data_IF_843349007812
#
_entry.id   IF_843349007812
#
_cell.length_a   1.000
_cell.length_b   1.000
_cell.length_c   1.000
_cell.angle_alpha   90.00
_cell.angle_beta   90.00
_cell.angle_gamma   90.00
#
_symmetry.space_group_name_H-M   'P 1'
#
loop_
_entity.id
_entity.type
_entity.pdbx_description
1 polymer ?
#
# COMPACT_ATOMS: atom_id res chain seq x y z
N UNK A 1 -12.26 -50.60 22.21
CA UNK A 1 -10.56 -50.11 22.41
C UNK A 1 -10.38 -48.99 21.67
N UNK A 2 -10.51 -47.72 22.46
CA UNK A 2 -10.82 -46.27 22.10
C UNK A 2 -9.29 -45.30 22.25
N UNK A 3 -9.30 -45.08 20.45
CA UNK A 3 -7.93 -44.28 20.38
C UNK A 3 -8.09 -43.13 20.68
N UNK A 4 -7.97 -42.41 21.95
CA UNK A 4 -7.62 -40.59 22.06
C UNK A 4 -7.26 -39.95 21.07
N UNK A 5 -7.68 -39.20 20.81
CA UNK A 5 -7.67 -37.66 20.02
C UNK A 5 -7.10 -37.35 20.69
N UNK A 6 -5.78 -37.15 20.75
CA UNK A 6 -4.83 -35.73 20.84
C UNK A 6 -5.07 -34.36 20.53
N UNK A 7 -6.63 -33.63 21.35
CA UNK A 7 -6.85 -32.29 21.20
C UNK A 7 -5.83 -31.63 21.49
N UNK A 8 -4.96 -31.07 20.63
CA UNK A 8 -3.89 -29.71 21.38
C UNK A 8 -5.03 -28.44 21.44
N UNK A 9 -5.46 -28.26 22.29
CA UNK A 9 -5.74 -27.12 22.50
C UNK A 9 -4.34 -25.75 22.33
N UNK A 10 -4.24 -25.49 21.20
CA UNK A 10 -3.28 -24.67 21.23
C UNK A 10 -4.47 -22.75 21.28
N UNK A 11 -3.85 -22.82 22.52
CA UNK A 11 -4.63 -21.13 23.03
C UNK A 11 -4.67 -20.47 21.28
N UNK A 12 -5.82 -19.47 21.39
CA UNK A 12 -5.49 -18.36 20.93
C UNK A 12 -4.53 -17.15 21.29
N UNK A 13 -2.89 -17.70 21.25
CA UNK A 13 -2.03 -16.25 21.25
C UNK A 13 -3.01 -15.69 19.77
N UNK A 14 -3.32 -14.66 20.30
CA UNK A 14 -4.23 -13.11 19.17
C UNK A 14 -3.18 -13.60 17.82
N UNK A 15 -3.69 -14.21 16.64
CA UNK A 15 -3.26 -13.52 15.23
C UNK A 15 -3.25 -12.19 15.24
N UNK A 16 -3.18 -11.45 15.98
CA UNK A 16 -2.67 -10.19 15.76
C UNK A 16 -1.21 -10.23 15.36
N UNK A 17 -1.16 -9.82 13.65
CA UNK A 17 0.19 -10.06 12.72
C UNK A 17 1.00 -9.26 13.69
N UNK A 18 1.99 -9.69 13.97
CA UNK A 18 3.16 -9.28 14.24
C UNK A 18 3.25 -7.97 13.01
N UNK A 19 2.97 -7.02 13.14
CA UNK A 19 3.60 -5.51 12.83
C UNK A 19 5.06 -5.00 13.24
N UNK A 20 5.93 -4.84 12.46
CA UNK A 20 6.93 -4.59 12.50
C UNK A 20 7.92 -2.67 11.54
N UNK A 21 8.74 -2.20 12.33
CA UNK A 21 9.53 -1.27 11.61
C UNK A 21 10.62 -2.13 11.03
N UNK A 22 11.07 -1.67 9.61
CA UNK A 22 12.20 -2.04 8.82
C UNK A 22 12.88 -0.92 8.38
N UNK A 23 13.87 -0.57 9.13
CA UNK A 23 14.72 0.68 8.35
C UNK A 23 15.50 -0.49 6.98
N UNK A 24 15.32 0.92 5.89
CA UNK A 24 16.10 0.55 4.33
C UNK A 24 17.02 1.43 4.37
N UNK A 25 17.96 0.69 4.04
CA UNK A 25 19.36 1.31 3.37
C UNK A 25 19.19 1.35 1.69
N UNK A 26 18.40 2.43 1.25
CA UNK A 26 18.74 2.50 -0.54
C UNK A 26 19.93 3.22 -0.23
N UNK A 27 20.69 2.87 -1.93
CA UNK A 27 21.78 3.72 -2.15
C UNK A 27 21.48 5.03 -2.51
N UNK A 28 20.84 5.69 -2.79
CA UNK A 28 20.21 6.89 -2.98
C UNK A 28 19.33 6.72 -2.22
N UNK A 29 18.96 8.27 -1.39
CA UNK A 29 18.53 9.19 -0.69
C UNK A 29 17.90 10.29 -1.25
N UNK A 30 16.65 11.38 -1.10
CA UNK A 30 16.74 12.50 -0.77
C UNK A 30 17.52 13.27 0.32
N UNK A 31 17.95 14.42 0.52
CA UNK A 31 18.23 15.03 1.41
C UNK A 31 17.35 15.24 2.52
N UNK A 32 17.95 15.09 3.70
CA UNK A 32 17.43 15.18 5.10
C UNK A 32 16.50 16.47 4.76
N UNK A 33 14.62 16.56 5.54
CA UNK A 33 13.74 16.93 4.87
C UNK A 33 12.70 16.85 6.55
N UNK A 34 12.32 18.16 6.11
CA UNK A 34 10.46 18.05 7.06
C UNK A 34 9.68 18.47 6.13
N UNK A 35 8.62 18.20 6.26
CA UNK A 35 7.12 18.94 5.80
C UNK A 35 7.08 18.78 4.28
N UNK A 36 7.40 18.06 3.56
CA UNK A 36 7.61 17.89 2.19
C UNK A 36 6.53 17.06 1.98
N UNK A 37 5.81 17.47 0.62
CA UNK A 37 4.30 16.11 0.49
C UNK A 37 4.95 15.20 -0.10
N UNK A 38 4.15 14.03 0.23
CA UNK A 38 4.21 12.91 -0.67
C UNK A 38 3.10 11.99 -0.50
N UNK A 39 2.80 11.30 -1.71
CA UNK A 39 1.48 10.57 -2.16
C UNK A 39 2.44 9.22 -3.25
N UNK A 40 1.28 8.21 -2.94
CA UNK A 40 1.93 7.01 -3.98
C UNK A 40 0.83 6.96 -4.76
N UNK A 41 1.90 7.36 -6.18
CA UNK A 41 1.16 6.53 -7.32
C UNK A 41 1.57 5.18 -7.26
N UNK A 42 0.35 4.50 -7.34
CA UNK A 42 -0.21 2.83 -6.96
C UNK A 42 -0.74 2.26 -8.41
N UNK A 43 -0.50 3.27 -9.49
CA UNK A 43 -0.14 2.90 -10.76
C UNK A 43 0.80 2.70 -11.40
N UNK A 44 2.12 3.18 -10.84
CA UNK A 44 3.04 2.48 -11.61
C UNK A 44 3.82 2.08 -10.57
N UNK A 45 3.49 2.07 -8.88
CA UNK A 45 3.71 1.31 -7.72
C UNK A 45 5.28 2.52 -7.28
N UNK A 46 4.94 3.70 -7.50
CA UNK A 46 5.97 4.58 -6.98
C UNK A 46 5.62 5.55 -6.11
N UNK A 47 6.48 5.59 -5.10
CA UNK A 47 6.52 6.75 -3.83
C UNK A 47 6.92 8.43 -4.32
N UNK A 48 5.83 9.56 -4.49
CA UNK A 48 6.39 10.93 -5.26
C UNK A 48 6.63 11.37 -3.57
N UNK A 49 7.96 12.44 -3.81
CA UNK A 49 8.06 13.07 -2.81
C UNK A 49 8.79 14.24 -3.23
N UNK A 50 7.98 15.57 -3.37
CA UNK A 50 8.16 17.52 -3.50
C UNK A 50 8.36 18.01 -2.20
N UNK A 51 9.65 18.85 -2.49
CA UNK A 51 9.74 20.00 -1.31
C UNK A 51 9.90 19.62 -0.19
N UNK A 52 9.39 20.33 0.79
CA UNK A 52 10.39 20.33 1.48
C UNK A 52 11.25 21.21 2.67
N UNK A 53 11.39 20.91 4.24
CA UNK A 53 12.27 21.79 3.71
C UNK A 53 13.75 21.54 4.41
N UNK A 54 15.36 21.72 3.83
CA UNK A 54 16.67 21.05 3.78
C UNK A 54 17.27 21.34 5.07
N UNK A 55 17.23 22.85 5.30
CA UNK A 55 17.46 23.60 6.34
C UNK A 55 16.61 25.06 6.85
N UNK A 56 16.81 25.82 7.30
CA UNK A 56 16.14 27.01 8.52
C UNK A 56 16.51 27.68 7.04
N UNK A 57 14.69 28.23 6.52
CA UNK A 57 14.63 29.07 5.12
C UNK A 57 15.00 28.68 3.78
N UNK A 58 15.22 27.32 4.04
CA UNK A 58 15.57 26.59 2.78
C UNK A 58 14.78 25.53 2.12
N UNK A 59 13.58 26.00 1.56
CA UNK A 59 12.58 25.23 1.21
C UNK A 59 13.23 24.80 -0.35
N UNK A 60 13.11 23.59 -0.56
CA UNK A 60 13.21 22.90 -1.64
C UNK A 60 12.41 22.38 -3.19
N UNK A 61 12.84 22.06 -4.05
CA UNK A 61 11.79 22.35 -5.04
C UNK A 61 12.37 20.86 -6.17
N UNK A 62 13.17 20.32 -5.24
CA UNK A 62 12.94 18.85 -6.23
C UNK A 62 12.20 17.11 -6.07
N UNK A 63 11.66 16.97 -6.72
CA UNK A 63 11.08 15.70 -7.04
C UNK A 63 11.99 14.34 -7.00
N UNK A 64 11.12 13.52 -6.05
CA UNK A 64 11.93 12.17 -5.77
C UNK A 64 10.78 10.99 -5.94
N UNK A 65 11.39 10.19 -6.69
CA UNK A 65 10.77 8.63 -7.00
C UNK A 65 11.35 7.74 -6.04
N UNK A 66 10.34 7.22 -5.07
CA UNK A 66 10.91 5.61 -4.84
C UNK A 66 10.54 4.26 -5.36
N UNK A 67 11.10 3.17 -6.20
CA UNK A 67 10.36 2.29 -7.04
C UNK A 67 10.47 1.44 -6.03
N UNK A 68 10.58 1.23 -4.43
CA UNK A 68 10.65 -0.04 -3.69
C UNK A 68 11.66 -0.65 -3.38
N UNK A 69 13.16 0.27 -4.10
CA UNK A 69 14.33 -0.08 -3.58
C UNK A 69 15.26 1.01 -3.60
N UNK A 70 15.28 2.18 -4.00
CA UNK A 70 16.24 3.00 -4.01
C UNK A 70 15.34 4.42 -4.72
N UNK A 71 15.43 5.24 -4.17
CA UNK A 71 15.31 6.77 -4.70
C UNK A 71 15.96 7.71 -5.99
N UNK A 72 15.22 7.48 -6.70
CA UNK A 72 15.40 8.30 -8.18
C UNK A 72 15.10 10.08 -7.83
N UNK A 73 16.05 10.94 -8.07
CA UNK A 73 16.26 12.13 -8.36
C UNK A 73 15.43 12.37 -9.67
N UNK A 74 14.17 13.21 -9.57
CA UNK A 74 13.84 12.94 -11.20
C UNK A 74 14.03 14.73 -11.37
N UNK A 75 14.26 14.79 -12.87
CA UNK A 75 14.55 16.02 -13.65
C UNK A 75 13.80 16.41 -14.58
N UNK A 76 12.21 16.61 -13.89
CA UNK A 76 11.21 17.59 -15.37
C UNK A 76 11.92 18.87 -15.52
N UNK A 77 11.12 19.42 -16.61
CA UNK A 77 11.13 20.54 -17.41
C UNK A 77 10.70 21.88 -16.71
N UNK A 78 9.31 21.04 -16.37
CA UNK A 78 8.67 21.91 -15.59
C UNK A 78 8.79 22.03 -14.02
N UNK A 79 8.40 23.00 -12.88
CA UNK A 79 8.88 22.57 -11.95
C UNK A 79 7.81 23.52 -10.95
N UNK A 80 7.22 22.66 -9.55
CA UNK A 80 6.95 23.83 -9.04
C UNK A 80 7.90 24.94 -8.49
N UNK A 81 7.73 26.26 -7.66
CA UNK A 81 8.76 26.54 -6.75
C UNK A 81 8.82 26.12 -5.21
N UNK A 82 10.02 26.18 -4.91
CA UNK A 82 10.36 25.80 -3.88
C UNK A 82 9.50 25.69 -2.37
N UNK A 83 9.21 24.93 -1.86
CA UNK A 83 7.45 24.84 -0.55
C UNK A 83 8.26 23.86 0.84
N UNK A 84 7.40 24.34 1.39
CA UNK A 84 7.37 23.71 3.02
C UNK A 84 5.95 23.13 2.93
N UNK A 85 5.49 22.26 3.60
CA UNK A 85 4.46 21.21 3.73
C UNK A 85 3.04 22.48 2.38
N UNK A 86 3.49 22.12 1.67
CA UNK A 86 2.38 21.13 0.66
C UNK A 86 1.17 20.10 1.35
N UNK A 87 0.22 19.69 0.69
CA UNK A 87 -0.19 18.67 0.90
C UNK A 87 -0.32 18.10 -0.88
N UNK A 88 -0.31 16.37 -0.92
CA UNK A 88 -0.63 15.47 -2.35
C UNK A 88 -1.03 14.45 -1.93
N UNK A 89 -2.29 14.44 -3.15
CA UNK A 89 -2.75 12.91 -2.94
C UNK A 89 -2.77 12.51 -4.48
N UNK A 90 -3.05 11.18 -4.72
CA UNK A 90 -2.69 10.85 -5.95
C UNK A 90 -4.09 10.23 -6.31
N UNK A 91 -4.72 11.27 -7.48
CA UNK A 91 -5.70 10.96 -8.11
C UNK A 91 -5.08 9.48 -8.82
N UNK A 92 -6.07 8.75 -8.76
CA UNK A 92 -6.07 6.74 -9.31
C UNK A 92 -6.98 6.99 -10.02
N UNK A 93 -8.07 7.62 -10.88
CA UNK A 93 -8.71 7.55 -11.61
C UNK A 93 -7.99 8.39 -12.71
N UNK A 94 -7.34 9.21 -12.79
CA UNK A 94 -6.38 10.10 -13.43
C UNK A 94 -5.09 9.92 -13.67
N UNK A 95 -4.19 8.92 -12.52
CA UNK A 95 -3.13 8.32 -12.85
C UNK A 95 -2.03 9.76 -12.42
N UNK A 96 -2.72 10.76 -11.60
CA UNK A 96 -1.68 11.52 -11.41
C UNK A 96 -1.32 12.28 -9.99
N UNK A 97 -0.56 12.94 -9.33
CA UNK A 97 -0.09 13.05 -7.94
C UNK A 97 -0.66 14.67 -8.51
N UNK A 98 -1.89 14.72 -7.34
CA UNK A 98 -2.09 16.43 -7.54
C UNK A 98 -1.66 17.21 -6.16
N UNK A 99 -0.57 17.92 -6.13
CA UNK A 99 -0.30 18.58 -5.17
C UNK A 99 -0.87 20.32 -5.29
N UNK A 100 -0.89 20.79 -4.08
CA UNK A 100 -1.72 21.70 -3.72
C UNK A 100 -0.57 23.17 -2.51
N UNK A 101 -0.74 24.48 -2.85
CA UNK A 101 -0.25 24.74 -1.63
C UNK A 101 0.80 24.56 -1.15
N UNK A 102 1.07 25.44 0.17
CA UNK A 102 2.26 25.21 0.84
C UNK A 102 3.00 26.52 1.01
N UNK A 103 4.32 26.83 1.82
CA UNK A 103 4.82 27.93 2.27
C UNK A 103 6.02 28.07 1.64
N UNK A 104 6.29 29.36 0.57
CA UNK A 104 7.62 29.66 0.61
C UNK A 104 8.97 29.96 1.15
N UNK A 105 8.29 29.95 2.61
CA UNK A 105 9.68 31.01 3.15
C UNK A 105 8.86 32.38 3.65
N UNK A 106 8.20 32.90 2.82
CA UNK A 106 7.74 34.38 2.83
C UNK A 106 6.29 34.43 2.36
N UNK A 107 5.23 33.58 1.62
CA UNK A 107 4.22 33.73 1.42
C UNK A 107 3.48 32.04 1.44
N UNK A 108 2.27 32.22 1.53
CA UNK A 108 1.36 30.49 1.10
C UNK A 108 0.98 30.64 -0.85
N UNK A 109 1.26 29.50 -1.15
CA UNK A 109 1.16 29.43 -2.55
C UNK A 109 -0.28 29.23 -2.29
N UNK A 110 -1.25 29.43 -3.79
CA UNK A 110 -2.75 28.53 -4.00
C UNK A 110 -2.67 28.27 -5.27
N UNK A 111 -1.44 27.65 -5.69
CA UNK A 111 -1.55 26.89 -7.02
C UNK A 111 -1.82 25.27 -6.89
N UNK A 112 -2.33 24.21 -7.97
CA UNK A 112 -2.66 22.94 -7.91
C UNK A 112 -1.39 22.71 -9.25
N UNK A 113 -1.23 21.77 -9.07
CA UNK A 113 -0.08 21.28 -9.86
C UNK A 113 -0.40 19.24 -9.80
N UNK A 114 0.33 18.81 -11.46
CA UNK A 114 0.02 17.71 -11.58
C UNK A 114 0.95 17.25 -11.78
N UNK A 115 1.35 15.52 -11.16
CA UNK A 115 2.76 14.82 -12.06
C UNK A 115 2.08 14.11 -12.39
N UNK A 116 2.58 13.67 -13.47
CA UNK A 116 2.08 12.58 -14.55
C UNK A 116 3.00 11.33 -14.57
N UNK A 117 3.93 11.33 -13.44
CA UNK A 117 4.91 10.36 -13.63
C UNK A 117 6.81 11.08 -14.18
N UNK A 118 6.67 12.02 -14.91
CA UNK A 118 7.54 12.84 -15.64
C UNK A 118 7.85 14.15 -15.66
N UNK A 119 6.56 14.91 -15.87
CA UNK A 119 6.44 16.48 -15.47
C UNK A 119 5.48 16.56 -14.74
N UNK A 120 5.71 18.31 -14.03
CA UNK A 120 4.42 18.73 -13.25
C UNK A 120 4.33 19.74 -14.68
N UNK A 121 2.53 19.73 -14.51
CA UNK A 121 1.50 20.71 -14.71
C UNK A 121 0.52 21.11 -14.36
N UNK A 122 1.22 22.65 -14.38
CA UNK A 122 0.27 23.47 -13.28
C UNK A 122 -1.34 23.76 -13.87
N UNK A 123 -1.50 23.95 -13.03
CA UNK A 123 -3.25 23.95 -13.14
C UNK A 123 -3.86 25.09 -12.87
N UNK A 124 -4.28 26.32 -13.73
CA UNK A 124 -4.71 27.83 -13.55
C UNK A 124 -6.37 27.73 -13.43
N UNK A 125 -6.62 27.03 -11.70
CA UNK A 125 -8.72 26.84 -11.63
C UNK A 125 -9.01 28.02 -10.87
N UNK A 126 -10.20 28.26 -11.35
CA UNK A 126 -11.29 29.26 -10.73
C UNK A 126 -12.79 29.02 -10.30
N UNK A 127 -13.06 29.33 -9.28
CA UNK A 127 -12.51 29.63 -7.80
C UNK A 127 -11.13 28.24 -7.26
N UNK A 128 -9.95 29.18 -6.62
CA UNK A 128 -9.04 28.52 -5.69
C UNK A 128 -9.31 28.26 -4.52
N UNK A 129 -9.27 27.21 -3.27
CA UNK A 129 -8.96 27.82 -2.19
C UNK A 129 -8.38 28.61 -1.46
N UNK A 130 -7.27 29.19 -2.28
CA UNK A 130 -6.46 30.10 -1.94
C UNK A 130 -5.23 30.11 -0.80
N UNK A 131 -4.07 30.63 -0.77
CA UNK A 131 -3.08 29.86 -0.76
C UNK A 131 -3.15 29.35 0.77
N UNK A 132 -2.56 28.72 1.92
CA UNK A 132 -2.48 27.81 2.78
C UNK A 132 -1.66 26.86 2.64
N UNK A 133 -1.11 27.04 3.83
CA UNK A 133 -0.05 25.40 4.49
C UNK A 133 -0.33 24.71 5.43
N UNK A 134 -0.03 23.58 6.19
CA UNK A 134 -0.44 22.60 7.03
C UNK A 134 -1.74 21.57 7.38
N UNK A 135 -2.29 21.76 6.26
CA UNK A 135 -3.65 21.54 5.81
C UNK A 135 -3.48 20.07 5.57
N UNK A 136 -4.78 19.16 5.83
CA UNK A 136 -5.00 17.64 5.01
C UNK A 136 -5.81 17.39 3.67
N UNK A 137 -4.86 16.33 2.85
CA UNK A 137 -5.34 16.38 1.62
C UNK A 137 -5.81 14.44 1.68
N UNK A 138 -6.48 14.37 1.13
CA UNK A 138 -7.04 12.63 0.63
C UNK A 138 -7.78 12.54 -0.17
N UNK A 139 -7.51 11.36 -0.97
CA UNK A 139 -8.49 11.16 -2.51
C UNK A 139 -9.36 9.90 -2.04
N UNK A 140 -10.91 10.59 -2.30
CA UNK A 140 -12.04 9.43 -2.65
C UNK A 140 -11.82 8.60 -3.35
N UNK A 141 -11.31 7.57 -3.38
CA UNK A 141 -11.03 6.98 -4.88
C UNK A 141 -13.07 6.34 -5.17
N UNK A 142 -14.07 6.36 -4.34
CA UNK A 142 -14.90 6.21 -4.46
C UNK A 142 -16.04 7.27 -4.92
N UNK A 143 -15.63 8.41 -5.15
CA UNK A 143 -16.36 9.88 -5.34
C UNK A 143 -15.54 10.12 -6.61
N UNK A 144 -14.07 9.97 -6.87
CA UNK A 144 -12.76 10.36 -7.68
C UNK A 144 -12.61 11.84 -7.66
N UNK A 145 -12.35 12.53 -5.95
CA UNK A 145 -11.97 13.50 -5.58
C UNK A 145 -11.31 13.53 -5.20
N UNK A 146 -10.67 14.80 -4.23
CA UNK A 146 -9.43 14.88 -3.96
C UNK A 146 -10.22 15.90 -2.52
N UNK A 147 -10.55 15.27 -1.54
CA UNK A 147 -10.93 16.47 0.02
C UNK A 147 -9.71 16.86 0.41
N UNK A 148 -9.96 18.22 0.81
CA UNK A 148 -9.05 19.15 1.59
C UNK A 148 -9.54 20.09 2.74
N UNK A 149 -9.14 19.94 3.53
CA UNK A 149 -9.40 20.46 5.26
C UNK A 149 -8.98 21.44 5.80
N UNK A 150 -9.38 22.69 5.96
CA UNK A 150 -8.12 23.63 6.99
C UNK A 150 -6.96 24.03 6.72
N UNK A 151 -5.93 24.03 7.77
CA UNK A 151 -4.85 24.52 6.97
C UNK A 151 -5.00 26.08 7.74
N UNK A 152 -3.95 27.00 7.31
CA UNK A 152 -3.31 28.19 7.51
C UNK A 152 -3.31 29.02 6.72
N UNK A 153 -3.28 30.16 6.88
CA UNK A 153 -3.50 31.29 5.91
C UNK A 153 -3.43 33.23 6.48
N UNK A 154 -2.03 33.13 7.40
CA UNK A 154 -2.04 34.30 8.31
C UNK A 154 -3.26 33.94 9.33
N UNK A 155 -3.89 33.08 9.22
CA UNK A 155 -4.80 32.41 10.40
C UNK A 155 -5.32 31.25 10.53
N UNK A 156 -5.48 30.41 11.16
CA UNK A 156 -6.18 29.32 11.37
C UNK A 156 -7.21 29.11 10.08
N UNK A 157 -7.75 27.94 9.58
CA UNK A 157 -9.19 27.68 8.54
C UNK A 157 -9.75 26.66 9.40
N UNK A 158 -11.37 26.49 8.12
CA UNK A 158 -12.07 25.48 8.56
C UNK A 158 -13.14 25.22 7.65
N UNK A 159 -12.32 25.32 6.66
CA UNK A 159 -13.17 25.16 5.29
C UNK A 159 -12.68 24.00 4.77
N UNK A 160 -13.80 23.62 3.83
CA UNK A 160 -13.35 21.80 3.56
C UNK A 160 -13.60 22.37 1.65
N UNK A 161 -13.30 21.85 1.10
CA UNK A 161 -12.36 21.90 -0.44
C UNK A 161 -12.64 20.37 -1.07
N UNK A 162 -13.46 20.54 -2.42
CA UNK A 162 -13.13 19.24 -3.34
C UNK A 162 -12.55 19.74 -4.33
N UNK A 163 -11.61 18.69 -4.95
CA UNK A 163 -11.20 18.84 -6.34
C UNK A 163 -11.37 17.64 -7.33
N UNK A 164 -12.26 17.60 -8.32
CA UNK A 164 -12.69 16.74 -9.03
C UNK A 164 -11.79 16.47 -10.08
N UNK A 165 -10.61 16.90 -10.34
CA UNK A 165 -10.07 17.22 -11.80
C UNK A 165 -9.88 18.16 -12.49
N UNK A 166 -11.04 19.17 -12.13
CA UNK A 166 -11.23 20.05 -13.18
C UNK A 166 -11.22 21.42 -12.35
N UNK A 167 -11.89 21.25 -11.18
CA UNK A 167 -12.45 22.59 -10.68
C UNK A 167 -12.76 22.22 -8.93
N UNK A 168 -11.99 23.19 -8.48
CA UNK A 168 -12.23 22.98 -6.77
C UNK A 168 -13.63 23.53 -6.74
N UNK A 169 -14.04 23.05 -5.75
CA UNK A 169 -15.59 23.41 -5.34
C UNK A 169 -15.25 23.01 -3.45
N UNK A 170 -15.81 24.54 -2.79
CA UNK A 170 -15.93 24.71 -1.84
C UNK A 170 -17.16 23.95 -1.56
N UNK A 171 -17.36 23.47 -0.02
CA UNK A 171 -18.31 22.28 0.70
C UNK A 171 -18.65 23.22 1.95
N UNK A 172 -19.60 23.79 2.56
CA UNK A 172 -20.19 24.25 3.82
C UNK A 172 -21.24 23.28 4.33
N UNK A 173 -20.68 22.23 4.80
CA UNK A 173 -21.13 21.59 5.88
C UNK A 173 -21.73 21.92 7.37
N UNK A 174 -22.92 21.45 7.53
CA UNK A 174 -23.48 22.40 9.31
C UNK A 174 -22.36 21.91 9.94
N UNK A 175 -22.04 20.57 10.64
CA UNK A 175 -21.00 20.39 11.00
C UNK A 175 -19.58 20.34 10.58
N UNK A 176 -18.44 20.69 11.44
CA UNK A 176 -17.47 20.01 11.35
C UNK A 176 -16.44 20.10 12.13
N UNK A 177 -14.80 20.02 12.07
CA UNK A 177 -13.82 19.95 12.75
C UNK A 177 -13.62 21.44 13.39
N UNK A 178 -13.70 22.42 13.03
CA UNK A 178 -13.68 23.57 13.29
C UNK A 178 -12.36 24.11 13.15
N UNK A 179 -11.74 25.58 13.42
CA UNK A 179 -10.60 26.19 13.11
C UNK A 179 -9.24 24.83 13.58
N UNK A 180 -8.91 24.48 12.70
CA UNK A 180 -6.85 23.66 12.72
C UNK A 180 -6.18 23.61 11.68
N UNK A 181 -4.85 23.59 12.03
CA UNK A 181 -3.75 23.11 11.42
C UNK A 181 -3.30 21.84 12.17
N UNK A 182 -2.38 21.08 10.93
CA UNK A 182 -1.17 20.14 11.25
C UNK A 182 -2.13 19.09 11.44
N UNK A 183 -3.68 18.30 11.62
CA UNK A 183 -4.11 17.46 11.27
C UNK A 183 -3.58 16.49 10.48
N UNK A 184 -3.88 15.16 10.94
CA UNK A 184 -3.58 14.00 9.78
C UNK A 184 -5.01 13.94 9.48
N UNK A 185 -5.10 13.28 7.62
CA UNK A 185 -6.29 12.93 6.97
C UNK A 185 -6.02 11.90 6.01
N UNK A 186 -6.92 10.86 5.82
CA UNK A 186 -6.53 9.83 4.97
C UNK A 186 -7.74 9.40 4.75
N UNK A 187 -7.89 8.83 3.28
CA UNK A 187 -9.41 7.82 3.33
C UNK A 187 -9.30 6.47 3.86
N UNK A 188 -10.53 6.12 4.02
CA UNK A 188 -10.75 4.47 4.11
C UNK A 188 -11.78 4.18 3.22
N UNK A 189 -10.95 3.50 2.36
CA UNK A 189 -11.92 3.11 0.97
C UNK A 189 -12.78 1.85 1.33
N UNK A 190 -12.65 1.12 2.03
CA UNK A 190 -13.59 0.09 2.40
C UNK A 190 -14.94 0.70 3.04
N UNK A 191 -14.73 1.55 4.18
CA UNK A 191 -15.91 2.05 4.54
C UNK A 191 -16.30 3.60 3.16
N UNK A 192 -15.87 4.14 2.96
CA UNK A 192 -15.60 4.90 1.70
C UNK A 192 -15.89 6.46 2.60
N UNK A 193 -14.92 7.11 3.10
CA UNK A 193 -14.75 8.31 3.97
C UNK A 193 -13.63 8.78 4.23
N UNK A 194 -13.63 10.13 4.57
CA UNK A 194 -12.13 10.56 4.87
C UNK A 194 -12.23 10.60 6.46
N UNK A 195 -11.05 10.12 6.71
CA UNK A 195 -10.85 10.14 8.31
C UNK A 195 -9.79 11.34 8.54
N UNK A 196 -10.08 12.51 9.70
CA UNK A 196 -9.51 13.06 10.24
C UNK A 196 -9.42 12.76 11.75
N UNK A 197 -7.49 13.18 12.02
CA UNK A 197 -7.61 13.03 13.22
C UNK A 197 -6.75 14.25 13.90
N UNK A 198 -7.33 14.94 15.24
CA UNK A 198 -6.44 15.73 15.97
C UNK A 198 -6.01 17.27 15.21
N UNK A 199 -4.72 17.94 15.38
CA UNK A 199 -4.23 19.36 14.92
C UNK A 199 -4.48 20.02 16.07
N UNK A 200 -4.30 21.33 15.90
CA UNK A 200 -4.18 22.54 16.52
C UNK A 200 -4.82 23.72 16.63
N UNK A 201 -5.39 24.27 17.46
CA UNK A 201 -5.61 25.79 17.40
C UNK A 201 -5.44 26.48 18.89
N UNK A 202 -6.78 26.73 19.83
CA UNK A 202 -6.15 26.96 21.03
C UNK A 202 -4.72 25.78 22.67
N UNK A 203 -5.29 24.39 21.81
CA UNK A 203 -5.05 23.50 22.21
C UNK A 203 -4.71 22.08 21.43
N UNK A 204 -4.18 21.20 22.06
CA UNK A 204 -4.07 20.04 20.67
C UNK A 204 -5.42 19.39 20.75
N UNK A 205 -5.93 18.95 19.20
CA UNK A 205 -7.07 17.83 19.39
C UNK A 205 -6.40 16.47 19.55
N UNK A 206 -7.25 15.73 20.23
CA UNK A 206 -7.72 14.02 19.66
C UNK A 206 -8.43 13.53 19.15
N UNK A 207 -9.64 14.56 18.95
CA UNK A 207 -11.01 14.15 17.99
C UNK A 207 -10.52 12.89 17.07
N UNK A 208 -11.41 12.15 16.56
CA UNK A 208 -11.65 11.36 15.04
C UNK A 208 -13.15 12.09 14.84
N UNK A 209 -12.56 12.71 13.63
CA UNK A 209 -13.68 12.81 12.50
C UNK A 209 -14.05 11.83 11.41
N UNK A 210 -15.24 11.81 10.52
CA UNK A 210 -15.43 11.13 9.27
C UNK A 210 -16.10 12.27 8.49
N UNK A 211 -15.58 12.19 7.03
CA UNK A 211 -16.66 12.96 6.30
C UNK A 211 -17.11 12.08 4.84
N UNK A 212 -18.28 11.46 4.73
CA UNK A 212 -19.08 10.94 3.74
C UNK A 212 -19.19 11.67 2.44
N UNK A 213 -18.53 12.71 2.02
CA UNK A 213 -19.11 13.32 0.73
C UNK A 213 -19.99 14.69 0.77
N UNK A 214 -20.67 14.41 1.90
CA UNK A 214 -21.80 15.35 2.76
C UNK A 214 -21.71 15.96 3.97
N UNK A 215 -21.44 15.40 4.80
CA UNK A 215 -21.41 16.30 5.98
C UNK A 215 -19.69 15.51 6.93
N UNK A 216 -19.48 16.60 7.78
CA UNK A 216 -18.55 15.50 8.90
C UNK A 216 -19.16 15.46 9.67
N UNK A 217 -18.67 13.95 10.38
CA UNK A 217 -19.36 13.41 11.66
C UNK A 217 -17.89 13.13 12.98
N UNK A 218 -18.43 13.77 14.04
CA UNK A 218 -17.25 13.41 15.08
C UNK A 218 -17.84 12.14 15.42
N UNK A 219 -16.59 11.25 15.57
CA UNK A 219 -16.63 9.90 16.28
C UNK A 219 -16.20 9.81 17.64
N UNK A 220 -16.75 8.46 18.44
CA UNK A 220 -16.19 8.60 19.81
C UNK A 220 -15.61 7.62 19.95
N UNK A 221 -14.15 6.77 19.62
CA UNK A 221 -13.99 5.38 19.97
C UNK A 221 -13.45 5.44 21.36
N UNK A 222 -13.88 4.39 21.62
CA UNK A 222 -13.24 3.65 22.64
C UNK A 222 -12.28 3.87 23.86
N UNK A 223 -11.60 3.95 22.80
CA UNK A 223 -9.27 4.55 22.96
C UNK A 223 -9.02 4.93 21.66
N UNK A 224 -8.38 5.92 22.08
CA UNK A 224 -7.61 7.11 20.96
C UNK A 224 -6.34 7.77 21.22
N UNK A 225 -5.41 8.01 20.32
CA UNK A 225 -4.05 8.57 20.98
C UNK A 225 -4.67 9.97 21.41
N UNK A 226 -3.07 10.18 22.47
CA UNK A 226 -3.10 11.40 22.66
C UNK A 226 -3.65 12.34 22.05
N UNK A 227 -3.70 13.55 22.30
CA UNK A 227 -4.00 15.18 21.59
C UNK A 227 -2.53 15.15 20.84
N UNK A 228 -2.48 15.52 19.84
CA UNK A 228 -1.59 16.01 19.02
C UNK A 228 -1.78 16.62 17.62
N UNK A 229 -0.26 17.05 17.03
CA UNK A 229 -0.43 17.43 15.50
C UNK A 229 0.94 17.50 15.32
N UNK A 230 1.04 17.22 13.91
CA UNK A 230 2.17 17.12 12.82
C UNK A 230 2.80 15.69 12.77
N UNK A 231 1.49 14.84 13.42
CA UNK A 231 1.58 13.25 13.10
C UNK A 231 1.52 13.07 11.31
N UNK A 232 1.84 11.97 10.96
CA UNK A 232 1.12 11.35 9.77
C UNK A 232 0.53 9.98 9.75
N UNK A 233 -0.61 10.17 8.64
CA UNK A 233 -1.43 9.00 8.68
C UNK A 233 -1.70 8.83 6.90
N UNK A 234 -1.97 7.33 6.93
CA UNK A 234 -2.36 6.63 6.14
C UNK A 234 -3.34 5.56 5.75
N UNK A 235 -4.06 5.67 4.95
CA UNK A 235 -4.77 4.08 4.90
C UNK A 235 -4.31 2.82 4.18
N UNK A 236 -4.16 1.67 4.95
CA UNK A 236 -3.55 0.42 4.73
C UNK A 236 -4.66 -0.08 4.09
N UNK A 237 -4.48 -0.34 2.65
CA UNK A 237 -5.69 -1.06 2.01
C UNK A 237 -5.92 -2.47 1.96
N UNK A 238 -4.45 -2.67 2.39
CA UNK A 238 -4.36 -4.38 2.43
C UNK A 238 -4.82 -5.04 3.54
N UNK A 239 -4.82 -3.81 4.72
CA UNK A 239 -5.47 -3.88 5.97
C UNK A 239 -7.06 -3.91 6.48
N UNK A 240 -7.38 -2.98 5.80
CA UNK A 240 -8.41 -2.02 5.29
C UNK A 240 -8.88 -1.46 6.96
N UNK A 241 -7.36 -0.33 7.10
CA UNK A 241 -7.28 0.32 8.54
C UNK A 241 -6.50 1.45 8.02
N UNK A 242 -6.75 2.55 8.70
CA UNK A 242 -5.69 3.91 9.10
C UNK A 242 -4.64 3.23 10.07
N UNK A 243 -3.25 4.00 9.38
CA UNK A 243 -2.33 3.70 10.60
C UNK A 243 -1.56 5.20 10.91
N UNK A 244 -1.63 5.85 12.05
CA UNK A 244 -1.36 6.80 12.29
C UNK A 244 0.07 6.52 13.16
N UNK A 245 1.47 7.45 13.01
CA UNK A 245 2.72 6.91 13.43
C UNK A 245 2.71 8.92 14.03
N UNK A 246 3.60 8.95 15.34
CA UNK A 246 4.78 10.03 15.82
C UNK A 246 3.37 11.14 15.78
N UNK A 247 4.20 12.33 15.74
CA UNK A 247 3.78 13.85 16.10
C UNK A 247 4.03 14.67 17.30
N UNK A 248 4.08 15.64 17.79
CA UNK A 248 4.25 16.54 18.69
C UNK A 248 2.99 16.24 19.68
N UNK A 249 2.97 16.03 20.85
CA UNK A 249 1.87 15.95 21.56
C UNK A 249 1.66 16.85 22.84
N UNK A 250 1.03 17.39 24.01
CA UNK A 250 1.22 18.27 25.05
C UNK A 250 2.02 18.36 25.78
N UNK A 251 2.49 19.60 25.85
CA UNK A 251 4.25 20.01 26.45
C UNK A 251 5.65 19.90 25.33
N UNK A 252 4.82 20.03 23.65
CA UNK A 252 6.02 19.73 23.07
C UNK A 252 7.04 18.15 22.73
N UNK A 253 6.55 17.94 23.54
CA UNK A 253 6.74 16.09 23.61
C UNK A 253 6.72 15.65 22.39
N UNK A 254 7.61 15.04 21.44
CA UNK A 254 7.42 14.30 20.50
C UNK A 254 7.91 13.08 20.83
N UNK A 255 6.91 12.21 19.89
CA UNK A 255 6.38 10.73 19.75
C UNK A 255 6.89 10.19 18.41
N UNK A 256 6.78 8.68 18.98
CA UNK A 256 7.37 7.53 17.89
C UNK A 256 6.02 6.61 18.19
N UNK A 257 5.42 6.75 18.83
CA UNK A 257 4.06 5.33 18.69
C UNK A 257 3.33 5.35 17.51
N UNK A 258 2.92 4.23 17.19
CA UNK A 258 1.64 4.11 15.98
C UNK A 258 0.48 3.34 16.95
N UNK A 259 -0.66 3.91 15.96
CA UNK A 259 -1.76 3.27 15.97
C UNK A 259 -2.48 3.11 15.13
N UNK A 260 -3.41 2.21 15.12
CA UNK A 260 -4.10 1.84 14.30
C UNK A 260 -5.90 1.79 14.12
N UNK A 261 -6.43 2.54 13.02
CA UNK A 261 -7.51 2.67 12.94
C UNK A 261 -8.56 1.64 12.44
N UNK A 262 -9.26 0.70 12.77
CA UNK A 262 -10.66 -0.28 12.55
C UNK A 262 -11.93 0.78 11.90
N UNK A 263 -11.68 2.09 11.85
CA UNK A 263 -13.42 2.55 11.71
C UNK A 263 -14.13 2.37 12.86
N UNK A 264 -13.53 2.36 13.76
CA UNK A 264 -14.62 2.21 15.08
C UNK A 264 -14.12 2.20 16.36
N UNK A 265 -12.79 2.03 16.52
CA UNK A 265 -11.25 2.56 17.80
C UNK A 265 -10.30 1.96 17.15
N UNK A 266 -9.13 3.01 18.04
CA UNK A 266 -7.77 3.05 17.66
C UNK A 266 -7.60 2.33 18.88
N UNK A 267 -6.29 1.46 17.87
CA UNK A 267 -5.37 0.18 18.89
C UNK A 267 -4.02 0.82 18.78
N UNK A 268 -3.40 1.51 20.01
CA UNK A 268 -2.26 1.48 19.81
C UNK A 268 -1.10 0.06 20.06
N UNK A 269 -0.09 0.07 18.64
CA UNK A 269 0.56 -1.03 18.45
C UNK A 269 1.71 -0.64 19.24
N UNK A 270 2.73 -2.14 19.18
CA UNK A 270 3.74 -2.00 20.33
C UNK A 270 5.02 -2.55 19.16
N UNK A 271 5.56 -2.39 18.39
CA UNK A 271 6.51 -2.82 17.47
C UNK A 271 7.75 -2.89 18.09
N UNK A 272 8.20 -4.07 18.31
CA UNK A 272 9.62 -4.43 18.65
C UNK A 272 10.86 -2.94 18.06
N UNK A 273 10.90 -3.22 16.88
CA UNK A 273 11.38 -2.25 16.39
C UNK A 273 10.81 -0.95 16.25
N UNK A 274 11.12 0.85 16.39
CA UNK A 274 10.13 1.17 15.97
C UNK A 274 11.06 2.65 15.60
N UNK A 275 10.92 3.48 14.74
CA UNK A 275 11.54 4.67 13.94
C UNK A 275 11.74 5.66 15.46
N UNK A 276 13.04 6.60 15.14
CA UNK A 276 12.83 6.95 15.97
C UNK A 276 11.44 8.41 16.34
N UNK A 277 11.35 8.80 17.16
CA UNK A 277 10.31 9.63 17.47
C UNK A 277 10.59 11.05 16.43
N UNK A 278 9.15 11.27 15.62
CA UNK A 278 9.59 12.26 14.60
C UNK A 278 8.04 12.90 14.49
N UNK A 279 8.13 14.35 13.69
CA UNK A 279 6.84 14.88 13.46
C UNK A 279 7.17 15.91 12.03
N UNK A 280 5.98 16.37 11.69
CA UNK A 280 5.84 16.75 9.98
C UNK A 280 7.28 15.90 9.09
N UNK A 281 7.21 14.39 9.04
CA UNK A 281 7.42 13.40 8.31
C UNK A 281 6.52 13.32 7.60
N UNK A 282 6.70 12.36 6.46
CA UNK A 282 5.62 12.20 5.06
C UNK A 282 5.23 10.80 5.41
N UNK A 283 3.84 10.11 5.11
CA UNK A 283 4.07 8.71 5.48
C UNK A 283 2.83 8.50 4.19
N UNK A 284 2.76 7.52 3.57
CA UNK A 284 2.21 6.53 2.79
C UNK A 284 2.19 5.10 2.62
N UNK A 285 1.13 4.71 2.63
CA UNK A 285 0.77 3.35 2.43
C UNK A 285 0.84 2.73 0.63
N UNK A 286 2.06 1.63 0.64
CA UNK A 286 1.80 0.93 -0.29
C UNK A 286 1.49 -0.31 -0.85
N UNK A 287 0.31 0.17 -1.48
CA UNK A 287 -0.69 -1.01 -1.53
C UNK A 287 -0.26 -2.44 -1.86
N UNK A 288 0.53 -1.67 -3.26
CA UNK A 288 1.25 -3.67 -3.65
C UNK A 288 2.09 -4.19 -2.83
N UNK A 289 2.53 -3.43 -1.40
CA UNK A 289 3.86 -3.74 -0.22
C UNK A 289 2.99 -4.18 1.05
N UNK A 290 1.98 -3.83 0.92
CA UNK A 290 1.72 -3.79 1.75
C UNK A 290 2.06 -3.17 3.23
N UNK A 291 3.03 -1.82 2.92
CA UNK A 291 3.97 -1.54 3.80
C UNK A 291 4.18 0.25 3.76
N UNK A 292 3.79 0.94 4.87
CA UNK A 292 3.25 2.21 5.00
C UNK A 292 5.30 2.90 5.49
N UNK A 293 5.27 3.99 4.28
CA UNK A 293 6.83 4.32 3.95
C UNK A 293 6.25 5.58 5.43
N UNK A 294 7.45 5.93 6.27
CA UNK A 294 7.79 7.11 6.98
C UNK A 294 8.94 7.82 5.99
N UNK A 295 9.10 9.00 5.49
CA UNK A 295 10.60 9.24 5.24
C UNK A 295 10.50 10.77 5.55
N UNK A 296 11.75 11.48 6.36
CA UNK A 296 11.58 12.75 6.90
C UNK A 296 10.94 12.96 8.17
N UNK A 297 11.42 14.30 8.97
CA UNK A 297 11.09 14.57 9.75
C UNK A 297 11.90 15.49 11.04
N UNK A 298 11.37 16.30 11.83
CA UNK A 298 11.73 16.92 12.86
C UNK A 298 11.88 15.77 14.21
N UNK A 299 12.92 15.68 15.34
CA UNK A 299 13.96 16.98 15.30
C UNK A 299 15.47 16.17 14.74
N UNK A 300 15.54 15.27 13.89
CA UNK A 300 16.51 14.41 13.34
C UNK A 300 16.88 14.94 11.78
N UNK A 301 16.20 15.46 11.33
CA UNK A 301 16.38 16.10 9.83
C UNK A 301 16.40 14.52 9.08
N UNK A 302 16.07 13.41 9.51
CA UNK A 302 16.57 12.15 9.08
C UNK A 302 16.02 12.05 7.43
N UNK A 303 17.05 11.54 6.73
CA UNK A 303 16.65 10.59 5.35
C UNK A 303 16.38 9.58 5.39
N UNK A 304 16.23 9.19 6.29
CA UNK A 304 16.02 7.51 6.49
C UNK A 304 14.69 7.21 6.07
N UNK A 305 14.83 5.89 5.60
CA UNK A 305 13.75 5.46 5.21
C UNK A 305 13.13 4.14 6.06
N UNK A 306 11.67 3.95 6.46
CA UNK A 306 11.54 3.11 7.52
C UNK A 306 10.03 2.79 6.34
N UNK A 307 9.75 1.70 6.81
CA UNK A 307 8.62 0.55 6.29
C UNK A 307 7.93 0.49 7.49
N UNK A 308 6.72 0.13 7.62
CA UNK A 308 5.74 -0.50 8.53
C UNK A 308 4.98 -1.31 8.12
N UNK A 309 4.49 -2.54 8.38
CA UNK A 309 4.10 -3.58 8.19
C UNK A 309 4.29 -4.82 8.88
N UNK A 310 3.53 -6.13 8.35
CA UNK A 310 3.57 -7.39 8.76
C UNK A 310 4.77 -8.32 8.55
N UNK A 311 5.33 -8.61 9.42
CA UNK A 311 6.56 -9.54 9.83
C UNK A 311 6.86 -10.15 8.73
N UNK A 312 6.26 -11.04 8.42
CA UNK A 312 5.86 -11.71 7.17
C UNK A 312 4.80 -11.56 5.57
N UNK A 313 5.82 -10.34 5.13
CA UNK A 313 5.00 -9.67 3.93
C UNK A 313 4.48 -11.43 2.85
N UNK A 314 3.67 -11.78 2.26
CA UNK A 314 3.02 -12.19 1.19
C UNK A 314 4.11 -11.90 -0.03
N UNK A 315 4.75 -12.82 -0.77
CA UNK A 315 5.45 -12.76 -2.25
C UNK A 315 4.91 -13.76 -3.06
N UNK A 316 5.08 -13.41 -4.13
CA UNK A 316 5.01 -14.81 -5.38
C UNK A 316 5.82 -13.94 -6.54
N UNK A 317 6.51 -15.12 -7.32
CA UNK A 317 7.18 -15.18 -8.60
C UNK A 317 6.84 -16.06 -9.59
N UNK A 318 6.93 -15.71 -10.59
CA UNK A 318 7.17 -16.35 -11.90
C UNK A 318 8.43 -17.09 -12.15
N UNK A 319 8.95 -18.45 -12.10
CA UNK A 319 10.08 -18.48 -12.41
C UNK A 319 10.66 -19.68 -13.28
N UNK A 320 11.43 -20.02 -14.44
CA UNK A 320 11.35 -21.45 -15.20
C UNK A 320 10.29 -20.86 -16.01
N UNK A 321 10.39 -21.81 -17.03
CA UNK A 321 9.50 -22.02 -18.54
C UNK A 321 8.29 -23.23 -18.14
N UNK A 322 7.50 -23.13 -19.08
CA UNK A 322 6.23 -23.92 -19.33
C UNK A 322 7.20 -24.73 -20.97
N UNK A 323 6.55 -25.96 -21.09
CA UNK A 323 6.52 -26.31 -21.99
C UNK A 323 5.47 -26.39 -23.43
N UNK A 324 6.04 -26.68 -24.27
CA UNK A 324 5.02 -26.11 -25.68
C UNK A 324 3.93 -27.04 -25.80
N UNK A 325 2.74 -26.64 -25.81
CA UNK A 325 1.61 -27.18 -26.07
C UNK A 325 1.19 -27.01 -27.26
N UNK A 326 -0.03 -27.41 -28.03
CA UNK A 326 -1.26 -27.15 -29.01
C UNK A 326 -1.07 -25.71 -29.76
N UNK A 327 -1.75 -25.17 -28.12
CA UNK A 327 -1.65 -23.83 -28.89
C UNK A 327 -0.69 -22.72 -28.31
N UNK A 328 0.59 -22.82 -27.95
CA UNK A 328 1.49 -22.31 -27.66
C UNK A 328 1.37 -22.36 -26.21
N UNK A 329 2.92 -22.50 -25.28
CA UNK A 329 3.17 -22.28 -23.91
C UNK A 329 2.12 -22.31 -22.69
N UNK A 330 1.59 -22.78 -22.01
CA UNK A 330 1.02 -21.98 -20.87
C UNK A 330 1.26 -21.50 -19.71
N UNK A 331 1.16 -20.37 -19.86
CA UNK A 331 1.50 -19.63 -18.35
C UNK A 331 0.68 -19.34 -17.32
N UNK A 332 1.41 -19.67 -16.21
CA UNK A 332 0.88 -19.32 -14.98
C UNK A 332 1.26 -17.94 -14.57
N UNK A 333 0.07 -17.10 -13.55
CA UNK A 333 0.79 -16.24 -12.74
C UNK A 333 -0.50 -15.90 -11.81
N UNK A 334 0.01 -14.61 -11.72
CA UNK A 334 -1.58 -14.00 -10.51
C UNK A 334 -1.47 -12.38 -10.74
N UNK A 335 -2.36 -11.25 -10.03
CA UNK A 335 -2.57 -10.60 -10.17
C UNK A 335 -2.70 -9.89 -8.62
N UNK A 336 -2.99 -11.09 -7.90
CA UNK A 336 -2.92 -10.89 -6.31
C UNK A 336 -1.63 -10.34 -5.75
N UNK A 337 -1.37 -9.76 -4.88
CA UNK A 337 -0.35 -9.55 -3.97
C UNK A 337 0.25 -10.28 -3.24
N UNK A 338 -0.46 -11.38 -3.20
CA UNK A 338 0.46 -12.57 -2.27
C UNK A 338 -0.44 -13.76 -1.89
N UNK A 339 -0.28 -14.81 -1.45
CA UNK A 339 -0.87 -15.41 -0.92
C UNK A 339 -0.91 -15.10 1.08
N UNK A 340 -1.98 -14.34 1.24
CA UNK A 340 -2.06 -13.52 2.92
C UNK A 340 -2.64 -14.70 3.51
N UNK A 341 -2.51 -14.85 4.99
CA UNK A 341 -3.51 -16.00 5.86
C UNK A 341 -5.00 -15.01 5.93
N UNK A 342 -6.27 -16.06 5.91
CA UNK A 342 -7.12 -15.61 5.88
C UNK A 342 -8.08 -15.29 4.51
N UNK A 343 -6.83 -15.32 3.59
CA UNK A 343 -7.82 -14.81 2.16
C UNK A 343 -7.86 -15.94 1.05
N UNK A 344 -8.10 -15.69 0.08
CA UNK A 344 -7.91 -16.26 -0.90
C UNK A 344 -7.10 -16.15 -1.72
N UNK A 345 -6.17 -16.37 -2.35
CA UNK A 345 -5.01 -16.59 -3.28
C UNK A 345 -5.26 -16.93 -5.15
N UNK A 346 -5.66 -15.88 -5.92
CA UNK A 346 -6.19 -16.33 -7.25
C UNK A 346 -4.99 -16.37 -7.85
N UNK A 347 -4.59 -17.59 -8.74
CA UNK A 347 -3.99 -17.73 -10.09
C UNK A 347 -4.96 -17.96 -10.96
N UNK A 348 -3.52 -17.63 -12.30
CA UNK A 348 -4.61 -18.12 -13.54
C UNK A 348 -3.44 -18.72 -14.65
N UNK A 349 -4.07 -19.24 -15.13
CA UNK A 349 -3.13 -20.23 -16.26
C UNK A 349 -4.03 -19.84 -17.74
N UNK A 350 -3.23 -19.14 -18.74
CA UNK A 350 -3.59 -18.66 -19.61
C UNK A 350 -2.78 -19.78 -20.93
N UNK A 351 -3.21 -19.41 -22.49
CA UNK A 351 -2.81 -20.17 -23.22
C UNK A 351 -3.22 -21.16 -23.62
N UNK A 352 -4.64 -21.64 -22.77
CA UNK A 352 -4.91 -23.06 -22.73
C UNK A 352 -5.26 -23.96 -24.18
N UNK A 353 -5.46 -24.89 -24.53
CA UNK A 353 -6.12 -25.86 -25.77
C UNK A 353 -7.57 -25.34 -25.67
N UNK A 354 -7.93 -25.46 -26.88
CA UNK A 354 -9.14 -24.67 -27.42
C UNK A 354 -10.06 -25.39 -27.75
N UNK A 355 -9.92 -26.94 -26.89
CA UNK A 355 -10.67 -27.97 -27.18
C UNK A 355 -11.85 -27.98 -25.88
N UNK A 356 -13.37 -28.17 -26.02
CA UNK A 356 -14.44 -27.90 -25.42
C UNK A 356 -13.67 -29.34 -24.61
N UNK A 357 -13.92 -28.77 -23.48
CA UNK A 357 -13.24 -29.80 -22.27
C UNK A 357 -12.01 -30.05 -22.14
N UNK A 358 -11.56 -28.94 -22.51
CA UNK A 358 -9.92 -29.10 -21.86
C UNK A 358 -9.99 -29.55 -20.36
N UNK A 359 -8.67 -30.16 -19.64
CA UNK A 359 -8.74 -30.53 -18.49
C UNK A 359 -7.14 -29.92 -17.76
N UNK A 360 -7.60 -29.01 -16.70
CA UNK A 360 -6.52 -28.29 -15.86
C UNK A 360 -6.44 -28.80 -14.66
N UNK A 361 -5.28 -29.38 -14.31
CA UNK A 361 -5.05 -29.81 -12.80
C UNK A 361 -3.92 -28.67 -12.43
N UNK A 362 -4.06 -27.91 -11.34
CA UNK A 362 -2.96 -27.48 -10.35
C UNK A 362 -1.77 -28.48 -9.68
N UNK A 363 -0.87 -27.99 -9.32
CA UNK A 363 -0.30 -29.28 -8.97
C UNK A 363 0.36 -28.17 -7.31
N UNK A 364 -0.03 -28.17 -6.14
CA UNK A 364 0.33 -27.50 -5.25
C UNK A 364 1.50 -28.15 -4.79
N UNK A 365 2.66 -27.35 -4.09
CA UNK A 365 3.49 -27.93 -3.58
C UNK A 365 4.26 -27.26 -2.63
N UNK A 366 5.31 -27.73 -1.49
CA UNK A 366 5.59 -27.18 -0.17
C UNK A 366 7.30 -27.14 -0.50
N UNK A 367 7.80 -27.78 -1.94
CA UNK A 367 9.33 -27.85 -2.27
C UNK A 367 9.54 -27.86 -3.45
N UNK A 368 10.61 -27.14 -4.09
CA UNK A 368 11.21 -26.90 -5.30
C UNK A 368 12.40 -27.50 -5.34
N UNK A 369 12.25 -28.39 -4.68
CA UNK A 369 14.03 -29.31 -4.67
C UNK A 369 14.00 -30.95 -4.55
N UNK A 370 13.12 -31.28 -3.90
CA UNK A 370 12.55 -32.38 -3.86
C UNK A 370 10.99 -32.53 -4.09
N UNK A 371 11.01 -34.29 -4.85
CA UNK A 371 9.29 -35.16 -4.79
C UNK A 371 9.73 -36.27 -4.17
N UNK A 372 9.74 -36.43 -2.88
CA UNK A 372 10.59 -38.23 -2.14
C UNK A 372 11.79 -38.40 -2.40
N UNK A 373 11.64 -38.87 -3.60
CA UNK A 373 13.42 -39.57 -4.05
C UNK A 373 13.75 -38.81 -5.63
N UNK A 374 12.43 -37.88 -6.00
CA UNK A 374 12.83 -37.61 -6.91
C UNK A 374 13.63 -35.68 -6.74
N UNK A 375 15.11 -35.60 -7.53
CA UNK A 375 15.55 -34.11 -7.42
C UNK A 375 14.88 -33.48 -8.07
N UNK A 376 14.24 -31.85 -7.97
CA UNK A 376 13.75 -31.20 -8.51
C UNK A 376 14.54 -30.39 -9.07
N UNK A 377 14.58 -29.14 -10.22
CA UNK A 377 13.90 -29.52 -11.19
C UNK A 377 14.07 -30.85 -12.31
N UNK A 378 12.79 -31.61 -12.39
CA UNK A 378 12.78 -32.59 -12.66
C UNK A 378 12.60 -32.90 -14.33
N UNK A 379 13.30 -33.65 -15.15
CA UNK A 379 13.29 -33.55 -16.34
C UNK A 379 12.21 -34.61 -16.69
N UNK A 380 11.15 -34.33 -17.50
CA UNK A 380 10.10 -35.32 -18.15
C UNK A 380 9.67 -35.92 -19.08
N UNK A 381 10.73 -35.94 -19.77
CA UNK A 381 11.58 -36.63 -20.93
C UNK A 381 11.35 -38.05 -21.31
N UNK A 382 11.33 -38.58 -19.79
CA UNK A 382 11.50 -40.23 -19.65
C UNK A 382 9.90 -40.64 -19.42
N UNK A 383 9.17 -39.66 -19.33
CA UNK A 383 7.59 -40.14 -19.10
C UNK A 383 6.72 -39.31 -20.18
N UNK A 384 7.35 -39.77 -21.74
CA UNK A 384 6.91 -38.87 -22.75
C UNK A 384 6.51 -37.54 -23.06
N UNK A 385 6.45 -36.75 -22.20
CA UNK A 385 6.82 -35.38 -21.72
C UNK A 385 8.19 -34.43 -22.53
N UNK A 386 8.24 -34.58 -23.34
CA UNK A 386 10.07 -34.28 -23.62
C UNK A 386 9.67 -32.70 -23.73
N UNK A 387 10.77 -32.15 -23.12
CA UNK A 387 11.11 -30.65 -23.19
C UNK A 387 10.19 -30.15 -21.95
N UNK A 388 9.26 -30.81 -21.52
CA UNK A 388 8.76 -30.58 -20.38
C UNK A 388 9.54 -30.91 -18.76
N UNK A 389 9.46 -29.75 -17.52
CA UNK A 389 10.06 -29.66 -16.46
C UNK A 389 9.15 -29.77 -15.43
N UNK A 390 9.21 -30.94 -14.58
CA UNK A 390 8.43 -30.50 -12.78
C UNK A 390 9.47 -29.54 -12.24
N UNK A 391 8.64 -28.60 -11.76
CA UNK A 391 9.52 -27.80 -10.91
C UNK A 391 9.63 -27.84 -9.30
N UNK A 392 8.40 -28.37 -9.24
CA UNK A 392 7.63 -28.26 -7.48
C UNK A 392 7.15 -29.56 -7.23
N UNK A 393 6.91 -29.92 -5.97
CA UNK A 393 6.39 -31.12 -5.62
C UNK A 393 5.43 -31.36 -5.96
N UNK A 394 4.71 -32.58 -6.47
CA UNK A 394 3.22 -32.73 -6.78
C UNK A 394 2.38 -33.42 -5.62
N UNK A 395 2.23 -32.27 -4.22
CA UNK A 395 1.43 -32.23 -2.91
C UNK A 395 0.11 -32.97 -3.36
N UNK A 396 -1.12 -31.47 -3.87
CA UNK A 396 -2.21 -32.03 -4.21
C UNK A 396 -2.52 -31.31 -5.37
N UNK A 397 -2.99 -32.73 -6.54
CA UNK A 397 -3.55 -31.96 -7.26
C UNK A 397 -4.83 -31.50 -7.59
N UNK A 398 -5.34 -30.60 -8.22
CA UNK A 398 -6.82 -29.83 -7.81
C UNK A 398 -7.18 -29.35 -9.11
N UNK A 399 -7.82 -30.14 -9.96
CA UNK A 399 -9.06 -29.56 -10.96
C UNK A 399 -9.17 -28.21 -10.93
N UNK A 400 -8.94 -27.02 -11.78
CA UNK A 400 -8.94 -26.25 -12.09
C UNK A 400 -10.24 -26.04 -12.78
N UNK A 401 -10.89 -24.82 -12.63
CA UNK A 401 -11.98 -24.42 -13.58
C UNK A 401 -11.83 -23.70 -14.67
N UNK A 402 -12.61 -23.94 -16.16
CA UNK A 402 -11.92 -23.43 -17.12
C UNK A 402 -13.05 -22.91 -18.00
N UNK A 403 -12.70 -21.37 -18.01
CA UNK A 403 -13.51 -20.55 -18.87
C UNK A 403 -12.50 -20.15 -19.98
N UNK A 404 -13.03 -19.56 -21.08
CA UNK A 404 -12.22 -18.69 -22.37
C UNK A 404 -11.04 -19.37 -22.27
N UNK A 405 -10.44 -20.25 -22.42
CA UNK A 405 -9.31 -20.17 -22.61
C UNK A 405 -8.24 -19.90 -21.46
N UNK A 406 -8.69 -19.76 -20.12
CA UNK A 406 -8.19 -19.56 -19.10
C UNK A 406 -8.77 -20.72 -17.65
N UNK A 407 -7.56 -20.79 -16.62
CA UNK A 407 -8.08 -21.94 -15.73
C UNK A 407 -7.75 -20.89 -14.61
N UNK A 408 -8.82 -20.90 -13.00
CA UNK A 408 -8.76 -20.14 -12.66
C UNK A 408 -8.06 -20.85 -11.33
N UNK A 409 -7.17 -20.64 -10.41
CA UNK A 409 -6.99 -21.28 -8.96
C UNK A 409 -7.07 -20.52 -8.21
N UNK A 410 -8.29 -20.57 -7.41
CA UNK A 410 -8.25 -19.85 -6.14
C UNK A 410 -7.94 -20.75 -5.50
N UNK A 411 -7.13 -20.13 -4.29
CA UNK A 411 -6.06 -21.31 -3.09
C UNK A 411 -6.93 -20.49 -1.90
N UNK A 412 -7.83 -20.86 -0.94
CA UNK A 412 -8.16 -20.30 0.34
C UNK A 412 -6.73 -20.73 1.38
N UNK A 413 -6.36 -19.63 1.58
CA UNK A 413 -5.50 -19.62 2.53
C UNK A 413 -5.92 -19.58 4.32
N UNK A 414 -6.05 -20.47 4.85
CA UNK A 414 -6.49 -20.56 6.47
C UNK A 414 -6.06 -19.27 7.09
N UNK A 415 -6.78 -18.82 8.23
CA UNK A 415 -6.01 -17.58 8.83
C UNK A 415 -5.29 -18.79 10.02
N UNK A 416 -4.31 -18.82 10.12
CA UNK A 416 -3.25 -19.73 10.92
C UNK A 416 -1.92 -19.21 10.63
N UNK A 417 -1.41 -18.96 11.87
CA UNK A 417 -0.37 -17.86 12.33
C UNK A 417 1.09 -19.20 11.86
N UNK A 418 0.75 -20.34 11.64
CA UNK A 418 1.80 -21.39 11.69
C UNK A 418 2.01 -21.47 10.10
N UNK A 419 1.18 -20.73 9.18
CA UNK A 419 1.46 -20.77 7.63
C UNK A 419 2.14 -19.40 7.44
N UNK A 420 2.11 -18.53 8.56
CA UNK A 420 3.29 -17.39 7.97
C UNK A 420 4.85 -17.52 7.62
N UNK A 421 5.42 -17.21 7.20
CA UNK A 421 6.36 -17.37 6.31
C UNK A 421 6.52 -18.74 5.20
N UNK A 422 5.93 -19.97 5.03
CA UNK A 422 5.78 -21.25 4.80
C UNK A 422 5.85 -21.08 3.14
N UNK A 423 6.74 -21.43 2.57
CA UNK A 423 6.72 -21.33 1.17
C UNK A 423 5.48 -22.00 0.47
N UNK A 424 5.17 -21.79 -1.03
CA UNK A 424 3.75 -22.65 -1.25
C UNK A 424 4.23 -22.39 -2.81
N UNK A 425 4.05 -23.71 -3.95
CA UNK A 425 5.10 -23.92 -5.16
C UNK A 425 3.60 -23.87 -5.79
N UNK A 426 2.98 -23.43 -7.05
CA UNK A 426 2.14 -24.08 -7.73
C UNK A 426 2.60 -24.37 -9.39
N UNK A 427 2.36 -25.01 -9.91
CA UNK A 427 2.60 -25.25 -11.51
C UNK A 427 0.85 -26.31 -12.31
N UNK A 428 0.88 -25.78 -13.52
CA UNK A 428 -0.32 -25.93 -13.75
C UNK A 428 0.07 -27.36 -14.80
N UNK A 429 -0.36 -28.81 -14.69
CA UNK A 429 -0.95 -29.78 -15.63
C UNK A 429 -1.61 -29.55 -16.47
N UNK A 430 -1.61 -29.17 -18.02
CA UNK A 430 -2.89 -29.45 -18.81
C UNK A 430 -2.82 -30.76 -19.62
N UNK A 431 -4.01 -31.08 -20.00
CA UNK A 431 -4.21 -32.27 -20.82
C UNK A 431 -3.86 -31.95 -22.09
N UNK A 432 -3.40 -32.15 -22.98
CA UNK A 432 -3.38 -32.03 -24.15
C UNK A 432 -2.59 -32.99 -25.18
N UNK A 433 -3.65 -33.61 -25.92
CA UNK A 433 -3.11 -34.71 -26.56
C UNK A 433 -2.43 -34.95 -27.57
N UNK A 434 -2.86 -33.34 -28.42
CA UNK A 434 -2.01 -33.56 -29.58
C UNK A 434 -0.02 -32.96 -28.95
N UNK A 435 0.07 -32.56 -28.16
CA UNK A 435 1.20 -31.85 -27.72
C UNK A 435 2.36 -32.40 -27.35
N UNK A 436 2.14 -33.97 -26.96
CA UNK A 436 3.03 -35.07 -27.00
C UNK A 436 3.07 -36.22 -26.78
N UNK A 437 3.72 -37.67 -26.80
CA UNK A 437 3.12 -38.85 -26.67
C UNK A 437 2.29 -38.64 -25.27
N UNK A 438 2.41 -38.59 -24.43
CA UNK A 438 1.83 -38.37 -23.00
C UNK A 438 0.54 -37.78 -23.07
N UNK A 439 0.37 -36.48 -23.69
CA UNK A 439 -0.71 -35.88 -23.94
C UNK A 439 -0.64 -34.79 -23.04
N UNK A 440 0.09 -34.44 -21.91
CA UNK A 440 -0.17 -33.45 -20.90
C UNK A 440 1.15 -32.47 -21.42
N UNK A 441 0.98 -31.26 -21.14
CA UNK A 441 2.34 -30.41 -20.71
C UNK A 441 1.96 -29.38 -19.29
N UNK A 442 2.92 -28.95 -19.11
CA UNK A 442 3.53 -28.24 -17.95
C UNK A 442 3.61 -26.72 -18.02
N UNK A 443 2.44 -25.54 -17.29
CA UNK A 443 3.36 -24.05 -17.48
C UNK A 443 4.09 -24.00 -17.04
N UNK A 444 4.94 -22.58 -16.71
CA UNK A 444 6.24 -22.20 -15.91
C UNK A 444 5.65 -22.70 -14.50
N UNK A 445 6.12 -22.73 -13.63
CA UNK A 445 6.16 -22.52 -11.87
C UNK A 445 5.75 -20.73 -11.53
N UNK A 446 5.03 -21.17 -10.31
CA UNK A 446 4.96 -19.95 -9.67
C UNK A 446 5.60 -20.30 -7.93
N UNK A 447 6.58 -19.71 -7.51
CA UNK A 447 6.94 -19.74 -5.91
C UNK A 447 6.38 -18.53 -5.54
N UNK A 448 5.75 -18.94 -4.29
CA UNK A 448 5.47 -17.74 -3.12
C UNK A 448 5.54 -17.96 -1.83
N UNK A 449 5.23 -17.06 -0.54
CA UNK A 449 5.37 -17.16 0.73
C UNK A 449 4.37 -16.61 1.02
N UNK A 450 3.51 -17.44 1.86
CA UNK A 450 2.54 -17.01 2.58
C UNK A 450 2.61 -16.04 3.94
N UNK A 451 1.98 -15.10 3.80
CA UNK A 451 2.36 -13.46 4.61
C UNK A 451 1.15 -13.25 5.51
N UNK A 452 1.63 -12.29 6.62
CA UNK A 452 0.44 -12.31 6.99
C UNK A 452 -0.04 -10.51 6.69
N UNK A 453 -1.18 -10.19 7.51
CA UNK A 453 -1.96 -8.78 7.10
C UNK A 453 -1.19 -7.69 7.82
#
# INVERSE_FOLDING_TARGET
MTSAGIALFITAASLAAQVNWVQRSPLTSPPARFGAAFAQDSVRGHSVVFGGQQAVNAASFDTWEWDGSDWTQMNPSNVPGGRRRPAMAFDSARGVCVMFGGYSGSFDYADTWEWDGSNWTQRLLTPSPGGRDTFGMAYDSGRGVIVMYGGSAGGYLNDTWEYDGTAWTQRFPITGPGYRQGHGMAFDAARGVVVLFGGVYSGNFNDTWEWDGTTWTLRSPATSPAARVNHAMAYDEARGLIVLCGGVVGGGTIVGDVWEYDGTTWTQRTPATVPPPRYQHVFVCQGARKLCMTFSGSPIGGNDTWEYGPTDIATWETYGLGCAGSNGTPVLGSTDLGPFVGDVFTSTVGTLPTDPGVIVAGLLGFSDTSWGAIALPADLSPYDMPGCTLYNDVGWPMPLPVAGGVATWDLPIPLMASLLGLPCFEQALIFDAPANPAGMVLSNPLRARIGGR
#
